data_IF_075324124241
#
_entry.id   IF_075324124241
#
_cell.length_a   1.000
_cell.length_b   1.000
_cell.length_c   1.000
_cell.angle_alpha   90.00
_cell.angle_beta   90.00
_cell.angle_gamma   90.00
#
_symmetry.space_group_name_H-M   'P 1'
#
loop_
_entity.id
_entity.type
_entity.pdbx_description
1 polymer ?
#
# COMPACT_ATOMS: atom_id res chain seq x y z
N UNK A 1 -3.80 15.81 30.67
CA UNK A 1 -4.18 15.18 29.54
C UNK A 1 -3.79 16.02 28.25
N UNK A 2 -2.35 16.47 27.85
CA UNK A 2 -1.83 17.16 27.09
C UNK A 2 -1.78 16.99 25.56
N UNK A 3 -2.69 17.74 24.90
CA UNK A 3 -2.86 17.14 23.39
C UNK A 3 -1.83 17.60 22.74
N UNK A 4 -0.55 17.06 22.32
CA UNK A 4 0.81 17.37 21.57
C UNK A 4 -0.04 17.33 19.88
N UNK A 5 -0.40 18.80 19.37
CA UNK A 5 -0.96 19.26 17.93
C UNK A 5 0.81 18.63 17.43
N UNK A 6 0.75 17.61 16.86
CA UNK A 6 2.41 17.41 16.07
C UNK A 6 2.28 18.52 14.89
N UNK A 7 3.03 19.69 14.65
CA UNK A 7 2.75 20.68 13.69
C UNK A 7 3.52 19.97 12.44
N UNK A 8 2.28 19.94 11.13
CA UNK A 8 2.25 18.61 9.86
C UNK A 8 3.64 20.07 9.49
N UNK A 9 4.15 19.61 8.90
CA UNK A 9 4.92 20.89 8.17
C UNK A 9 4.32 21.35 6.87
N UNK A 10 4.86 22.62 6.69
CA UNK A 10 4.51 23.32 5.32
C UNK A 10 3.99 22.91 3.89
N UNK A 11 5.29 22.27 3.92
CA UNK A 11 5.52 21.48 2.72
C UNK A 11 4.81 20.25 2.06
N UNK A 12 4.28 19.40 3.51
CA UNK A 12 3.42 18.51 3.69
C UNK A 12 2.23 18.76 2.98
N UNK A 13 1.41 19.93 3.72
CA UNK A 13 0.56 20.83 3.52
C UNK A 13 0.16 21.01 2.17
N UNK A 14 1.34 21.57 1.81
CA UNK A 14 1.10 22.51 0.25
C UNK A 14 1.24 21.39 -1.06
N UNK A 15 2.26 20.36 -0.67
CA UNK A 15 1.90 19.08 -1.34
C UNK A 15 0.81 18.41 -1.67
N UNK A 16 0.13 18.04 -0.27
CA UNK A 16 -1.46 17.69 -0.51
C UNK A 16 -2.87 18.66 -0.60
N UNK A 17 -2.28 19.87 -1.06
CA UNK A 17 -3.60 20.83 -1.09
C UNK A 17 -3.03 20.92 -2.75
N UNK A 18 -2.04 20.73 -3.47
CA UNK A 18 -1.48 20.35 -4.71
C UNK A 18 -1.95 18.94 -5.48
N UNK A 19 -2.32 18.05 -4.68
CA UNK A 19 -2.99 16.71 -5.28
C UNK A 19 -4.14 16.86 -5.17
N UNK A 20 -4.88 17.38 -4.14
CA UNK A 20 -6.27 18.12 -3.78
C UNK A 20 -6.84 19.24 -4.94
N UNK A 21 -6.12 19.69 -5.52
CA UNK A 21 -6.67 20.55 -6.41
C UNK A 21 -6.48 19.88 -8.06
N UNK A 22 -5.85 19.36 -8.52
CA UNK A 22 -5.37 18.41 -9.35
C UNK A 22 -6.48 17.77 -9.38
N UNK A 23 -7.11 16.80 -8.54
CA UNK A 23 -8.05 15.89 -8.34
C UNK A 23 -9.43 16.82 -8.79
N UNK A 24 -9.52 17.67 -7.99
CA UNK A 24 -10.71 18.52 -8.43
C UNK A 24 -10.75 19.04 -10.01
N UNK A 25 -9.64 19.76 -10.37
CA UNK A 25 -9.26 19.87 -12.21
C UNK A 25 -9.87 18.22 -12.55
N UNK A 26 -9.37 17.23 -12.26
CA UNK A 26 -9.90 16.11 -12.49
C UNK A 26 -11.38 15.72 -13.32
N UNK A 27 -11.60 15.85 -11.80
CA UNK A 27 -12.86 15.51 -11.85
C UNK A 27 -14.13 16.22 -12.52
N UNK A 28 -14.02 17.57 -12.48
CA UNK A 28 -14.52 19.07 -13.22
C UNK A 28 -14.46 18.37 -14.54
N UNK A 29 -13.64 18.70 -15.28
CA UNK A 29 -13.09 17.64 -16.78
C UNK A 29 -13.64 16.38 -16.97
N UNK A 30 -13.88 15.51 -15.83
CA UNK A 30 -14.51 14.56 -15.95
C UNK A 30 -16.37 14.43 -16.54
N UNK A 31 -16.58 15.74 -15.63
CA UNK A 31 -18.22 15.88 -15.47
C UNK A 31 -18.20 16.46 -17.02
N UNK A 32 -17.23 17.38 -17.26
CA UNK A 32 -17.78 17.53 -18.33
C UNK A 32 -17.80 16.60 -19.93
N UNK A 33 -17.18 15.52 -19.82
CA UNK A 33 -17.28 14.55 -20.65
C UNK A 33 -17.98 14.00 -20.63
N UNK A 34 -18.86 12.77 -21.96
CA UNK A 34 -19.99 11.64 -22.30
C UNK A 34 -19.70 11.28 -20.54
N UNK A 35 -21.15 10.09 -20.08
CA UNK A 35 -20.84 9.90 -18.90
C UNK A 35 -19.49 8.28 -19.01
N UNK A 36 -19.85 7.78 -20.14
CA UNK A 36 -19.17 6.68 -20.50
C UNK A 36 -17.42 6.86 -20.44
N UNK A 37 -17.21 8.00 -21.43
CA UNK A 37 -15.68 8.70 -21.45
C UNK A 37 -14.99 9.05 -19.77
N UNK A 38 -16.31 9.93 -19.24
CA UNK A 38 -15.46 10.08 -17.83
C UNK A 38 -15.25 8.80 -17.03
N UNK A 39 -16.01 8.47 -16.41
CA UNK A 39 -16.07 6.41 -16.11
C UNK A 39 -14.47 5.96 -16.11
N UNK A 40 -14.71 5.90 -17.99
CA UNK A 40 -13.24 5.47 -18.16
C UNK A 40 -11.96 5.81 -17.98
N UNK A 41 -12.49 7.49 -18.09
CA UNK A 41 -10.95 8.10 -17.63
C UNK A 41 -10.53 7.62 -16.40
N UNK A 42 -11.83 8.05 -15.41
CA UNK A 42 -11.81 7.90 -13.85
C UNK A 42 -10.63 6.69 -13.72
N UNK A 43 -11.48 5.33 -14.28
CA UNK A 43 -11.23 4.27 -14.13
C UNK A 43 -9.98 3.83 -14.57
N UNK A 44 -8.81 4.51 -15.44
CA UNK A 44 -7.80 4.20 -15.92
C UNK A 44 -6.77 5.14 -14.49
N UNK A 45 -7.33 6.34 -14.24
CA UNK A 45 -6.50 6.89 -12.98
C UNK A 45 -6.52 6.48 -12.04
N UNK A 46 -7.72 5.77 -11.44
CA UNK A 46 -7.67 5.07 -10.37
C UNK A 46 -6.82 3.83 -10.29
N UNK A 47 -7.08 2.90 -11.30
CA UNK A 47 -6.35 1.90 -11.73
C UNK A 47 -5.08 1.72 -11.26
N UNK A 48 -4.80 2.53 -12.79
CA UNK A 48 -3.03 3.68 -12.71
C UNK A 48 -2.17 3.41 -11.55
N UNK A 49 -3.29 4.61 -10.45
CA UNK A 49 -2.75 5.13 -9.48
C UNK A 49 -2.47 3.86 -8.17
N UNK A 50 -3.24 3.11 -8.01
CA UNK A 50 -3.62 1.60 -7.12
C UNK A 50 -2.42 0.95 -7.43
N UNK A 51 -2.14 0.64 -8.97
CA UNK A 51 -0.95 -0.15 -9.31
C UNK A 51 0.39 0.80 -9.22
N UNK A 52 0.69 1.73 -9.48
CA UNK A 52 1.72 2.18 -9.17
C UNK A 52 2.14 2.55 -7.36
N UNK A 53 0.94 2.58 -6.71
CA UNK A 53 0.70 2.50 -4.91
C UNK A 53 1.27 1.07 -4.59
N UNK A 54 0.79 0.08 -5.23
CA UNK A 54 1.35 -1.21 -5.40
C UNK A 54 3.00 -1.92 -5.42
N UNK A 55 3.59 -0.70 -6.29
CA UNK A 55 5.01 -1.09 -6.41
C UNK A 55 5.95 -1.04 -5.09
N UNK A 56 5.54 -0.62 -3.89
CA UNK A 56 6.00 -0.49 -2.84
C UNK A 56 5.95 -2.10 -2.83
N UNK A 57 5.38 -3.00 -2.86
CA UNK A 57 5.31 -4.13 -1.97
C UNK A 57 6.07 -4.78 -3.02
N UNK A 58 6.53 -5.07 -4.02
CA UNK A 58 7.69 -5.46 -4.79
C UNK A 58 8.97 -5.31 -4.27
N UNK A 59 9.28 -3.46 -3.93
CA UNK A 59 10.23 -2.71 -3.29
C UNK A 59 10.79 -3.77 -1.48
N UNK A 60 9.59 -3.72 -1.46
CA UNK A 60 9.54 -4.64 0.52
C UNK A 60 9.81 -6.10 -0.06
N UNK A 61 9.31 -6.50 -0.61
CA UNK A 61 10.18 -8.06 -0.85
C UNK A 61 10.87 -7.97 -1.13
N UNK A 62 12.00 -6.96 -2.12
CA UNK A 62 13.06 -7.12 -2.53
C UNK A 62 13.81 -6.85 -1.20
N UNK A 63 13.49 -6.04 -0.38
CA UNK A 63 14.72 -5.82 0.73
C UNK A 63 13.93 -7.15 2.19
N UNK A 64 13.10 -7.62 2.07
CA UNK A 64 12.81 -9.28 2.65
C UNK A 64 13.86 -9.63 1.98
N UNK A 65 14.03 -10.19 0.76
CA UNK A 65 15.11 -10.88 0.16
C UNK A 65 16.62 -10.56 0.71
N UNK A 66 17.01 -9.26 0.79
CA UNK A 66 18.50 -8.85 0.83
C UNK A 66 18.71 -8.84 2.44
N UNK A 67 18.16 -9.00 3.35
CA UNK A 67 18.15 -8.57 4.81
C UNK A 67 17.58 -10.46 5.62
N UNK A 68 17.13 -11.27 5.12
CA UNK A 68 16.54 -12.52 5.10
C UNK A 68 15.65 -12.31 6.23
N UNK A 69 15.12 -11.03 6.75
CA UNK A 69 14.24 -10.68 7.95
C UNK A 69 13.16 -9.97 7.19
N UNK A 70 11.88 -9.91 7.89
CA UNK A 70 11.08 -8.94 8.10
C UNK A 70 10.06 -8.33 9.31
N UNK A 71 11.13 -7.30 9.33
CA UNK A 71 11.13 -6.98 10.89
C UNK A 71 10.32 -4.91 10.79
N UNK A 72 10.39 -5.13 9.24
CA UNK A 72 9.72 -3.53 8.73
C UNK A 72 8.25 -3.47 8.26
N UNK A 73 7.58 -4.32 8.62
CA UNK A 73 6.32 -4.11 8.08
C UNK A 73 5.15 -5.63 9.54
N UNK A 74 4.22 -4.77 9.67
CA UNK A 74 2.97 -6.29 10.80
C UNK A 74 2.49 -6.80 9.81
N UNK A 75 2.56 -8.08 10.32
CA UNK A 75 1.81 -8.83 9.22
C UNK A 75 0.22 -8.56 9.61
N UNK A 76 -0.76 -8.24 10.97
CA UNK A 76 -1.65 -8.11 10.50
C UNK A 76 -2.70 -7.16 9.54
N UNK A 77 -1.65 -6.04 9.45
CA UNK A 77 -2.43 -4.97 8.26
C UNK A 77 -2.22 -5.42 6.70
N UNK A 78 -0.96 -6.44 6.60
CA UNK A 78 -0.71 -7.01 5.24
C UNK A 78 -1.86 -8.09 5.14
N UNK A 79 -1.64 -9.04 6.32
CA UNK A 79 -2.80 -10.28 6.01
C UNK A 79 -4.73 -9.53 5.81
N UNK A 80 -4.85 -8.29 6.31
CA UNK A 80 -6.11 -7.85 6.00
C UNK A 80 -6.32 -6.99 5.36
N UNK A 81 -5.15 -6.54 4.20
CA UNK A 81 -5.17 -5.78 3.07
C UNK A 81 -5.44 -6.45 2.26
N UNK A 82 -5.18 -8.14 2.08
CA UNK A 82 -4.95 -8.90 1.06
C UNK A 82 -5.92 -9.51 1.07
N UNK A 83 -7.31 -9.56 2.21
CA UNK A 83 -8.26 -9.92 2.31
C UNK A 83 -9.30 -9.02 1.79
N UNK A 84 -9.09 -7.51 2.17
CA UNK A 84 -9.80 -6.78 1.30
C UNK A 84 -10.31 -6.79 -0.23
N UNK A 85 -8.88 -6.97 -0.52
CA UNK A 85 -8.37 -6.87 -2.07
C UNK A 85 -9.25 -7.88 -2.64
N UNK A 86 -9.51 -8.97 -1.88
CA UNK A 86 -10.11 -10.69 -2.25
C UNK A 86 -11.51 -10.17 -2.56
N UNK A 87 -12.29 -9.21 -1.46
CA UNK A 87 -13.18 -8.45 -1.21
C UNK A 87 -13.72 -7.54 -2.56
N UNK A 88 -12.56 -7.25 -3.12
CA UNK A 88 -12.69 -5.54 -3.55
C UNK A 88 -12.95 -6.36 -5.34
N UNK A 89 -12.06 -7.58 -5.60
CA UNK A 89 -11.92 -8.21 -6.52
C UNK A 89 -13.32 -9.20 -6.89
N UNK A 90 -14.40 -9.49 -5.74
CA UNK A 90 -15.37 -10.71 -5.67
C UNK A 90 -16.32 -9.27 -6.11
N UNK A 91 -16.59 -8.10 -5.51
CA UNK A 91 -17.53 -7.17 -6.15
C UNK A 91 -16.89 -6.51 -7.48
N UNK A 92 -15.70 -6.54 -7.97
CA UNK A 92 -15.58 -5.69 -9.06
C UNK A 92 -16.30 -6.97 -10.02
N UNK A 93 -16.27 -7.83 -9.86
CA UNK A 93 -16.82 -9.06 -10.80
C UNK A 93 -18.16 -8.94 -11.14
N UNK A 94 -19.19 -8.54 -9.80
CA UNK A 94 -20.32 -8.44 -9.42
C UNK A 94 -20.71 -7.09 -10.07
N UNK A 95 -20.16 -6.44 -10.69
CA UNK A 95 -20.56 -4.93 -11.27
C UNK A 95 -20.03 -4.81 -12.47
N UNK A 96 -19.09 -5.98 -12.98
CA UNK A 96 -18.69 -5.63 -14.20
C UNK A 96 -17.25 -4.59 -14.40
N UNK A 97 -16.91 -4.50 -13.59
CA UNK A 97 -16.03 -3.08 -13.88
C UNK A 97 -14.45 -3.70 -13.71
N UNK A 98 -13.97 -3.84 -15.20
CA UNK A 98 -12.76 -4.42 -15.53
C UNK A 98 -11.54 -3.11 -15.10
N UNK A 99 -11.53 -2.28 -14.51
CA UNK A 99 -10.43 -1.22 -14.45
C UNK A 99 -10.27 -1.14 -12.37
N UNK A 100 -11.35 -1.58 -11.96
CA UNK A 100 -11.48 -2.01 -10.32
C UNK A 100 -11.04 -3.33 -10.43
N UNK A 101 -11.22 -4.36 -11.35
CA UNK A 101 -10.89 -6.34 -11.37
C UNK A 101 -9.75 -6.15 -11.50
N UNK A 102 -8.55 -5.18 -12.70
CA UNK A 102 -7.29 -5.11 -12.84
C UNK A 102 -6.43 -5.24 -11.83
N UNK A 103 -6.76 -3.73 -11.23
CA UNK A 103 -6.14 -3.00 -10.31
C UNK A 103 -6.04 -3.67 -8.72
N UNK A 104 -7.23 -4.33 -7.97
CA UNK A 104 -7.09 -4.97 -6.65
C UNK A 104 -6.89 -6.39 -7.30
N UNK A 105 -6.64 -6.86 -8.55
CA UNK A 105 -6.27 -8.49 -9.03
C UNK A 105 -4.58 -8.07 -8.55
N UNK A 106 -4.19 -7.15 -9.39
CA UNK A 106 -2.37 -6.78 -9.14
C UNK A 106 -2.29 -6.52 -7.85
N UNK A 107 -2.82 -5.66 -7.48
CA UNK A 107 -2.39 -5.60 -5.73
C UNK A 107 -2.66 -6.83 -5.16
N UNK A 108 -3.48 -7.63 -5.08
CA UNK A 108 -3.79 -8.95 -4.57
C UNK A 108 -2.40 -9.84 -4.34
N UNK A 109 -2.04 -10.17 -5.69
CA UNK A 109 -0.96 -10.59 -5.96
C UNK A 109 0.36 -9.83 -5.54
N UNK A 110 0.95 -8.85 -5.42
CA UNK A 110 1.85 -8.25 -5.03
C UNK A 110 1.70 -8.43 -3.23
N UNK A 111 0.34 -7.89 -2.93
CA UNK A 111 0.48 -8.14 -1.31
C UNK A 111 0.37 -9.42 -0.70
N UNK A 112 -0.41 -10.64 -1.89
CA UNK A 112 -0.15 -12.17 -1.62
C UNK A 112 1.23 -12.16 -1.21
N UNK A 113 2.37 -12.06 -2.58
CA UNK A 113 3.73 -12.31 -2.61
C UNK A 113 4.26 -11.81 -1.15
N UNK A 114 4.16 -10.40 -0.76
CA UNK A 114 4.47 -9.85 0.60
C UNK A 114 3.70 -10.87 1.65
N UNK A 115 2.80 -11.27 1.63
CA UNK A 115 2.40 -12.30 2.84
C UNK A 115 2.81 -13.22 2.78
N UNK A 116 3.58 -14.17 1.95
CA UNK A 116 4.30 -15.48 1.78
C UNK A 116 5.53 -14.98 2.21
N UNK A 117 6.08 -14.12 1.73
CA UNK A 117 7.41 -13.84 2.78
C UNK A 117 7.06 -13.67 4.26
N UNK A 118 6.73 -13.76 4.67
CA UNK A 118 6.42 -13.98 6.50
C UNK A 118 6.29 -15.52 6.99
N UNK A 119 6.35 -16.61 6.11
CA UNK A 119 6.10 -17.82 6.67
C UNK A 119 7.70 -18.22 5.51
N UNK A 120 8.25 -17.52 5.08
CA UNK A 120 9.59 -17.95 4.71
C UNK A 120 10.69 -17.48 5.38
N UNK A 121 10.52 -15.86 5.66
CA UNK A 121 11.77 -15.93 6.63
C UNK A 121 11.05 -15.33 8.44
N UNK A 122 12.30 -15.10 9.21
CA UNK A 122 11.80 -15.20 10.19
C UNK A 122 11.59 -13.04 10.54
N UNK A 123 10.36 -13.15 11.23
CA UNK A 123 9.69 -12.20 11.90
C UNK A 123 10.88 -10.97 12.72
N UNK A 124 11.93 -11.68 13.17
CA UNK A 124 12.48 -11.73 14.41
C UNK A 124 14.23 -11.83 14.37
N UNK A 125 14.91 -10.75 14.00
CA UNK A 125 16.39 -10.96 14.49
C UNK A 125 16.94 -11.25 15.45
N UNK A 126 17.17 -13.18 15.56
CA UNK A 126 17.79 -13.64 16.36
C UNK A 126 18.83 -13.07 17.06
N UNK A 127 18.66 -12.33 18.07
CA UNK A 127 20.15 -11.39 18.93
C UNK A 127 20.78 -12.38 19.40
N UNK A 128 21.73 -12.86 19.35
CA UNK A 128 22.61 -13.57 20.00
C UNK A 128 22.86 -13.22 21.37
N UNK A 129 22.60 -13.57 22.13
CA UNK A 129 22.97 -12.69 23.53
C UNK A 129 24.61 -12.41 23.56
N UNK A 130 24.81 -11.29 23.58
CA UNK A 130 26.32 -11.10 23.70
C UNK A 130 26.22 -11.73 25.50
N UNK A 131 27.14 -12.52 25.31
CA UNK A 131 27.78 -13.02 26.58
C UNK A 131 28.80 -11.95 27.18
N UNK A 132 27.76 -11.00 27.98
CA UNK A 132 28.72 -9.80 28.81
C UNK A 132 29.36 -10.64 29.69
N UNK A 133 30.57 -11.25 29.30
CA UNK A 133 31.60 -11.50 30.27
C UNK A 133 31.74 -10.73 31.35
N UNK A 134 31.05 -10.90 32.73
CA UNK A 134 31.38 -10.62 34.12
C UNK A 134 32.70 -11.07 34.50
N UNK A 135 33.72 -10.03 34.34
CA UNK A 135 34.81 -10.86 34.52
C UNK A 135 34.99 -9.89 35.95
N UNK A 136 34.59 -10.70 37.18
CA UNK A 136 35.00 -10.77 38.52
C UNK A 136 36.18 -10.80 39.06
N UNK A 137 36.97 -9.74 38.45
CA UNK A 137 38.41 -9.68 39.43
C UNK A 137 38.26 -8.67 40.35
#
# INVERSE_FOLDING_TARGET
MSIQFISIPRHITRGLLSIVLMLLALFIYAEGLAHEDGKKLIGRFASGSQIAGSLVCPYLIHRAFKTKVIDFVPFAPVAFTWIMEMHAIIYSIAIDDFYMLLANTTFFLMDGSLLAMFFVYPTERKTEPKLRSIRVF
#
